data_IF_933460796662
#
_entry.id   IF_933460796662
#
_cell.length_a   1.000
_cell.length_b   1.000
_cell.length_c   1.000
_cell.angle_alpha   90.00
_cell.angle_beta   90.00
_cell.angle_gamma   90.00
#
_symmetry.space_group_name_H-M   'P 1'
#
loop_
_entity.id
_entity.type
_entity.pdbx_description
1 polymer ?
#
# COMPACT_ATOMS: atom_id res chain seq x y z
N UNK A 1 12.56 15.53 18.67
CA UNK A 1 12.34 15.71 16.71
C UNK A 1 13.02 14.96 16.15
N UNK A 2 13.98 14.41 16.64
CA UNK A 2 14.93 13.41 15.72
C UNK A 2 14.20 11.78 15.69
N UNK A 3 13.56 11.31 16.54
CA UNK A 3 12.75 10.53 16.39
C UNK A 3 11.64 10.80 15.84
N UNK A 4 10.86 11.64 16.12
CA UNK A 4 9.61 11.37 15.20
C UNK A 4 9.92 11.27 13.68
N UNK A 5 11.01 12.20 13.23
CA UNK A 5 11.57 12.06 11.75
C UNK A 5 12.03 10.88 11.20
N UNK A 6 12.55 9.98 12.14
CA UNK A 6 13.00 8.89 12.13
C UNK A 6 12.12 7.91 12.29
N UNK A 7 10.75 8.12 12.65
CA UNK A 7 9.60 7.20 12.97
C UNK A 7 8.93 7.35 11.73
N UNK A 8 8.88 8.33 11.03
CA UNK A 8 8.18 8.70 9.71
C UNK A 8 8.95 7.98 8.92
N UNK A 9 10.40 8.28 8.42
CA UNK A 9 10.90 7.48 7.03
C UNK A 9 10.67 6.03 7.44
N UNK A 10 11.31 5.23 8.66
CA UNK A 10 11.26 3.88 9.03
C UNK A 10 9.71 3.55 8.34
N UNK A 11 8.52 4.31 8.93
CA UNK A 11 6.94 4.05 9.17
C UNK A 11 6.86 3.93 7.68
N UNK A 12 7.22 4.84 6.77
CA UNK A 12 6.83 4.72 4.84
C UNK A 12 7.67 4.10 4.35
N UNK A 13 9.46 3.36 4.70
CA UNK A 13 9.93 2.47 3.95
C UNK A 13 9.18 1.23 4.14
N UNK A 14 8.88 0.99 5.31
CA UNK A 14 8.30 -0.21 5.61
C UNK A 14 6.51 -0.31 5.00
N UNK A 15 5.93 0.39 5.07
CA UNK A 15 4.66 0.47 4.16
C UNK A 15 5.18 -0.02 2.79
N UNK A 16 6.29 0.79 2.32
CA UNK A 16 6.43 0.84 0.73
C UNK A 16 6.56 -0.62 0.40
N UNK A 17 7.54 -1.21 1.75
CA UNK A 17 8.35 -2.35 1.24
C UNK A 17 7.14 -3.64 0.99
N UNK A 18 6.40 -3.32 2.10
CA UNK A 18 5.13 -4.52 2.79
C UNK A 18 4.09 -4.40 1.42
N UNK A 19 3.83 -3.49 1.01
CA UNK A 19 2.83 -3.02 -0.42
C UNK A 19 3.51 -3.83 -1.83
N UNK A 20 4.91 -3.57 -1.74
CA UNK A 20 5.30 -4.08 -2.72
C UNK A 20 5.26 -5.45 -2.87
N UNK A 21 5.77 -6.41 -1.34
CA UNK A 21 5.49 -7.25 -1.14
C UNK A 21 4.07 -8.32 -1.06
N UNK A 22 3.11 -7.29 -0.84
CA UNK A 22 2.11 -7.62 -1.07
C UNK A 22 1.57 -8.16 -2.48
N UNK A 23 1.70 -7.09 -3.42
CA UNK A 23 1.41 -6.78 -4.51
C UNK A 23 1.99 -8.05 -5.73
N UNK A 24 3.42 -8.17 -5.18
CA UNK A 24 4.00 -9.45 -5.90
C UNK A 24 3.76 -10.64 -5.81
N UNK A 25 3.29 -11.21 -4.25
CA UNK A 25 2.45 -12.35 -3.94
C UNK A 25 1.45 -12.82 -4.28
N UNK A 26 0.44 -11.32 -4.59
CA UNK A 26 -0.79 -11.41 -4.91
C UNK A 26 -0.70 -11.62 -6.59
N UNK A 27 -0.04 -10.89 -7.50
CA UNK A 27 0.29 -11.42 -8.42
C UNK A 27 1.45 -12.87 -9.44
N UNK A 28 1.60 -13.30 -8.29
CA UNK A 28 2.30 -14.37 -8.61
C UNK A 28 1.26 -15.57 -8.27
N UNK A 29 0.37 -15.54 -7.38
CA UNK A 29 -0.81 -16.35 -6.57
C UNK A 29 -1.83 -16.27 -7.99
N UNK A 30 -2.26 -15.13 -8.59
CA UNK A 30 -3.08 -14.36 -9.90
C UNK A 30 -2.63 -15.36 -11.01
N UNK A 31 -1.41 -15.27 -11.23
CA UNK A 31 -0.63 -15.93 -12.55
C UNK A 31 -0.56 -17.36 -12.28
N UNK A 32 -0.14 -17.75 -10.88
CA UNK A 32 -0.69 -19.51 -10.84
C UNK A 32 -2.42 -19.90 -10.85
N UNK A 33 -3.00 -19.40 -10.85
CA UNK A 33 -4.64 -19.69 -10.93
C UNK A 33 -4.59 -19.23 -12.50
N UNK A 34 -3.51 -18.76 -13.50
CA UNK A 34 -3.81 -19.14 -14.89
C UNK A 34 -4.92 -17.30 -15.64
N UNK A 35 -4.65 -16.34 -14.55
CA UNK A 35 -4.84 -15.01 -14.42
C UNK A 35 -4.39 -14.19 -16.15
N UNK A 36 -5.02 -13.86 -16.42
CA UNK A 36 -4.36 -13.11 -17.52
C UNK A 36 -3.61 -11.76 -17.06
N UNK A 37 -2.43 -11.91 -17.70
CA UNK A 37 -1.04 -10.34 -17.14
C UNK A 37 -2.05 -9.13 -17.33
N UNK A 38 -2.94 -8.71 -18.27
CA UNK A 38 -3.39 -7.81 -18.38
C UNK A 38 -4.44 -7.58 -17.28
N UNK A 39 -5.13 -8.50 -16.94
CA UNK A 39 -6.00 -8.77 -15.85
C UNK A 39 -5.55 -7.99 -14.13
N UNK A 40 -4.26 -9.05 -14.16
CA UNK A 40 -3.41 -8.60 -12.92
C UNK A 40 -2.62 -6.94 -12.97
N UNK A 41 -2.58 -6.37 -13.72
CA UNK A 41 -2.05 -5.46 -13.91
C UNK A 41 -3.05 -4.41 -14.28
N UNK A 42 -3.94 -4.59 -14.34
CA UNK A 42 -5.82 -3.64 -14.45
C UNK A 42 -6.38 -4.05 -12.79
N UNK A 43 -5.81 -4.79 -12.11
CA UNK A 43 -6.46 -4.76 -10.91
C UNK A 43 -5.71 -5.04 -9.38
N UNK A 44 -4.86 -5.66 -9.60
CA UNK A 44 -4.00 -6.14 -8.30
C UNK A 44 -2.44 -5.37 -8.60
N UNK A 45 -2.23 -4.46 -9.76
CA UNK A 45 -0.72 -3.78 -9.24
C UNK A 45 -1.59 -2.01 -9.29
N UNK A 46 -2.60 -1.91 -10.49
CA UNK A 46 -3.33 -0.58 -10.34
C UNK A 46 -3.62 -0.14 -8.48
N UNK A 47 -4.48 -1.27 -7.71
CA UNK A 47 -4.91 -0.79 -6.58
C UNK A 47 -3.38 -1.38 -5.67
N UNK A 48 -2.59 -2.03 -6.12
CA UNK A 48 -1.04 -1.76 -5.58
C UNK A 48 -0.65 -0.56 -5.13
N UNK A 49 -0.52 0.27 -6.24
CA UNK A 49 0.28 1.59 -6.49
C UNK A 49 -0.56 2.78 -5.63
N UNK A 50 -1.60 2.30 -4.90
CA UNK A 50 -2.51 3.32 -3.89
C UNK A 50 -2.38 2.29 -2.08
N UNK A 51 -1.78 1.48 -2.41
CA UNK A 51 -2.09 0.41 -0.80
C UNK A 51 -1.36 1.63 0.68
N UNK A 52 -0.24 2.05 0.04
CA UNK A 52 0.45 2.68 1.20
C UNK A 52 -0.14 3.79 1.57
N UNK A 53 -0.98 4.54 0.63
CA UNK A 53 -1.75 5.84 0.75
C UNK A 53 -3.11 5.31 0.91
N UNK A 54 -3.62 4.40 0.81
CA UNK A 54 -5.27 3.86 1.18
C UNK A 54 -4.78 3.35 2.54
N UNK A 55 -3.47 3.12 3.26
CA UNK A 55 -3.45 2.26 4.60
C UNK A 55 -3.49 3.64 5.53
N UNK A 56 -2.65 4.70 4.62
CA UNK A 56 -2.60 5.85 5.64
C UNK A 56 -3.33 6.27 6.15
N UNK A 57 -4.88 6.77 4.90
CA UNK A 57 -6.28 7.08 4.74
C UNK A 57 -7.08 6.65 5.89
N UNK A 58 -6.89 5.01 6.04
CA UNK A 58 -7.66 4.79 6.41
C UNK A 58 -7.58 4.60 7.95
N UNK A 59 -5.76 4.70 8.26
CA UNK A 59 -5.46 4.80 9.77
C UNK A 59 -5.75 6.19 10.47
N UNK A 60 -5.52 7.12 9.54
CA UNK A 60 -6.40 8.84 9.82
C UNK A 60 -7.55 8.87 9.75
N UNK A 61 -8.10 8.23 9.06
CA UNK A 61 -9.80 8.04 9.34
C UNK A 61 -10.09 7.75 10.61
N UNK A 62 -9.76 6.56 11.02
CA UNK A 62 -9.73 5.77 12.37
C UNK A 62 -9.78 6.51 13.46
N UNK A 63 -8.23 7.49 13.60
CA UNK A 63 -8.00 8.17 14.63
C UNK A 63 -8.52 9.14 14.57
N UNK A 64 -9.31 9.99 13.68
CA UNK A 64 -10.45 10.86 13.53
C UNK A 64 -10.04 12.12 12.85
N UNK A 65 -8.89 12.19 12.47
CA UNK A 65 -7.66 13.08 11.49
C UNK A 65 -8.55 13.23 10.15
N UNK A 66 -9.39 13.44 9.83
CA UNK A 66 -9.74 13.83 8.38
C UNK A 66 -9.46 14.67 7.58
N UNK A 67 -8.41 15.36 8.01
CA UNK A 67 -7.88 16.16 7.11
C UNK A 67 -6.48 15.43 6.24
N UNK A 68 -6.28 14.41 7.06
CA UNK A 68 -5.37 13.59 6.59
C UNK A 68 -5.67 12.12 5.75
N UNK A 69 -6.95 11.83 5.63
CA UNK A 69 -7.60 10.89 5.31
C UNK A 69 -7.69 11.46 3.79
N UNK A 70 -8.40 12.55 3.34
CA UNK A 70 -8.68 12.84 2.10
C UNK A 70 -7.44 13.31 1.01
N UNK A 71 -6.41 13.28 1.63
CA UNK A 71 -5.25 13.73 1.04
C UNK A 71 -5.08 12.61 -0.19
#
# INVERSE_FOLDING_TARGET
MLVAIAAIVVGVALLVWGADRFVDGAASVAKNLRVPPLVIGLTIVSIGTSLPEMIVSAMAALDGNRDLGIG
#
